data_IF_308458426422
#
_entry.id   IF_308458426422
#
_cell.length_a   1.000
_cell.length_b   1.000
_cell.length_c   1.000
_cell.angle_alpha   90.00
_cell.angle_beta   90.00
_cell.angle_gamma   90.00
#
_symmetry.space_group_name_H-M   'P 1'
#
loop_
_entity.id
_entity.type
_entity.pdbx_description
1 polymer ?
#
# COMPACT_ATOMS: atom_id res chain seq x y z
N UNK A 1 5.98 -24.80 -9.48
CA UNK A 1 4.66 -25.36 -10.26
C UNK A 1 3.96 -26.20 -9.67
N UNK A 2 3.14 -25.97 -8.78
CA UNK A 2 2.63 -26.78 -7.20
C UNK A 2 0.37 -27.44 -8.51
N UNK A 3 0.51 -28.42 -8.66
CA UNK A 3 -0.43 -28.84 -9.00
C UNK A 3 -1.48 -29.64 -7.88
N UNK A 4 -2.82 -28.79 -7.65
CA UNK A 4 -3.70 -29.74 -6.79
C UNK A 4 -5.23 -29.75 -7.69
N UNK A 5 -5.31 -30.64 -7.57
CA UNK A 5 -6.57 -30.72 -8.12
C UNK A 5 -8.05 -31.06 -7.50
N UNK A 6 -8.97 -30.32 -7.30
CA UNK A 6 -10.13 -30.21 -7.05
C UNK A 6 -11.16 -29.28 -7.75
N UNK A 7 -12.02 -30.46 -8.62
CA UNK A 7 -13.02 -29.95 -9.40
C UNK A 7 -12.42 -28.87 -10.81
N UNK A 8 -12.23 -29.80 -11.17
CA UNK A 8 -12.02 -29.56 -13.09
C UNK A 8 -11.61 -28.53 -13.45
N UNK A 9 -11.21 -27.15 -13.00
CA UNK A 9 -10.30 -26.34 -13.86
C UNK A 9 -8.97 -26.16 -13.54
N UNK A 10 -8.34 -26.09 -14.18
CA UNK A 10 -7.04 -26.52 -13.85
C UNK A 10 -6.36 -24.96 -13.69
N UNK A 11 -6.19 -24.50 -12.68
CA UNK A 11 -5.27 -23.14 -12.13
C UNK A 11 -4.23 -23.18 -11.81
N UNK A 12 -3.28 -22.94 -13.44
CA UNK A 12 -1.77 -22.75 -13.36
C UNK A 12 -1.46 -21.97 -12.79
N UNK A 13 -0.74 -21.91 -11.14
CA UNK A 13 -0.37 -20.43 -10.89
C UNK A 13 1.06 -20.12 -11.23
N UNK A 14 1.09 -19.46 -12.38
CA UNK A 14 2.47 -18.86 -12.70
C UNK A 14 3.07 -17.73 -12.07
N UNK A 15 3.95 -17.86 -11.09
CA UNK A 15 4.84 -17.04 -10.29
C UNK A 15 5.57 -15.95 -11.17
N UNK A 16 5.58 -16.34 -12.53
CA UNK A 16 6.59 -15.75 -13.15
C UNK A 16 5.37 -14.61 -14.05
N UNK A 17 4.51 -14.71 -13.71
CA UNK A 17 3.36 -13.52 -14.61
C UNK A 17 3.09 -12.33 -13.44
N UNK A 18 3.17 -13.05 -12.13
CA UNK A 18 3.32 -11.50 -10.94
C UNK A 18 4.43 -10.43 -11.22
N UNK A 19 5.15 -11.48 -11.16
CA UNK A 19 6.58 -10.46 -11.38
C UNK A 19 6.85 -9.28 -12.65
N UNK A 20 5.92 -9.98 -13.50
CA UNK A 20 5.73 -9.25 -14.59
C UNK A 20 5.02 -7.97 -14.32
N UNK A 21 3.71 -7.99 -13.98
CA UNK A 21 2.87 -7.10 -13.58
C UNK A 21 3.16 -6.22 -12.64
N UNK A 22 3.79 -6.58 -11.63
CA UNK A 22 4.13 -5.36 -10.82
C UNK A 22 5.52 -4.29 -10.90
N UNK A 23 6.13 -4.91 -12.10
CA UNK A 23 7.69 -4.05 -12.18
C UNK A 23 7.08 -2.75 -13.86
N UNK A 24 5.58 -2.85 -14.40
CA UNK A 24 5.11 -2.49 -15.25
C UNK A 24 4.03 -1.41 -14.37
N UNK A 25 4.40 -0.33 -14.62
CA UNK A 25 3.35 0.75 -14.78
C UNK A 25 3.11 1.43 -15.68
N UNK A 26 2.32 1.40 -16.96
CA UNK A 26 2.05 2.21 -17.89
C UNK A 26 1.41 3.67 -17.70
N UNK A 27 2.28 4.55 -17.35
CA UNK A 27 1.70 5.92 -17.40
C UNK A 27 0.90 6.22 -18.97
N UNK A 28 -0.16 6.71 -18.52
CA UNK A 28 -1.08 7.72 -19.34
C UNK A 28 -1.24 7.58 -20.73
N UNK A 29 -2.09 6.38 -21.45
CA UNK A 29 -2.43 6.77 -23.03
C UNK A 29 -3.65 5.37 -22.86
N UNK A 30 -4.74 6.16 -22.64
CA UNK A 30 -5.77 5.62 -22.58
C UNK A 30 -7.22 6.34 -22.84
N UNK A 31 -6.94 7.45 -23.73
CA UNK A 31 -7.97 8.41 -24.61
C UNK A 31 -8.16 8.40 -26.32
N UNK A 32 -7.29 7.95 -27.16
CA UNK A 32 -7.18 7.91 -28.15
C UNK A 32 -8.08 6.66 -28.73
N UNK A 33 -8.00 5.83 -28.43
CA UNK A 33 -8.59 4.13 -28.54
C UNK A 33 -10.28 3.94 -28.63
N UNK A 34 -11.05 4.96 -27.61
CA UNK A 34 -12.20 5.50 -27.48
C UNK A 34 -13.07 6.30 -28.94
N UNK A 35 -11.98 6.76 -29.77
CA UNK A 35 -12.29 7.62 -30.27
C UNK A 35 -12.31 7.26 -31.69
N UNK A 36 -11.95 6.27 -31.60
CA UNK A 36 -11.23 5.33 -33.21
C UNK A 36 -12.24 4.49 -33.59
N UNK A 37 -13.04 4.05 -32.43
CA UNK A 37 -13.90 3.49 -32.64
C UNK A 37 -15.41 3.37 -32.57
N UNK A 38 -15.68 4.44 -32.11
CA UNK A 38 -16.91 5.18 -32.32
C UNK A 38 -17.29 6.51 -33.51
N UNK A 39 -15.65 7.02 -34.13
CA UNK A 39 -15.71 6.74 -35.61
C UNK A 39 -16.21 5.89 -36.72
N UNK A 40 -15.93 4.89 -36.08
CA UNK A 40 -15.98 3.72 -37.20
C UNK A 40 -17.91 3.56 -37.23
N UNK A 41 -18.59 3.66 -36.15
CA UNK A 41 -19.76 3.34 -35.71
C UNK A 41 -20.74 4.61 -36.08
N UNK A 42 -20.12 5.66 -36.24
CA UNK A 42 -20.61 6.56 -36.72
C UNK A 42 -20.90 7.15 -38.08
N UNK A 43 -20.08 6.57 -39.01
CA UNK A 43 -20.30 6.58 -40.02
C UNK A 43 -20.89 5.69 -41.20
N UNK A 44 -21.58 4.35 -40.24
CA UNK A 44 -22.32 3.75 -40.88
C UNK A 44 -23.63 4.05 -40.63
N UNK A 45 -24.12 4.99 -40.26
CA UNK A 45 -25.35 5.22 -39.48
C UNK A 45 -25.93 6.54 -40.06
N UNK A 46 -25.11 6.98 -41.21
CA UNK A 46 -26.05 8.75 -42.05
C UNK A 46 -26.62 8.26 -43.39
N UNK A 47 -27.03 7.38 -43.71
CA UNK A 47 -27.36 6.59 -45.13
C UNK A 47 -28.63 6.08 -44.92
N UNK A 48 -29.81 7.33 -44.44
CA UNK A 48 -31.11 6.89 -44.48
C UNK A 48 -32.54 8.35 -44.70
N UNK A 49 -32.67 8.68 -45.70
CA UNK A 49 -33.82 8.93 -46.54
C UNK A 49 -34.37 10.40 -46.11
N UNK A 50 -34.92 11.29 -46.98
CA UNK A 50 -34.51 12.87 -47.50
C UNK A 50 -35.29 13.76 -46.98
N UNK A 51 -35.33 14.59 -47.70
CA UNK A 51 -35.60 16.14 -48.06
C UNK A 51 -36.88 17.27 -47.22
N UNK A 52 -36.78 18.33 -47.10
CA UNK A 52 -37.49 19.67 -47.63
C UNK A 52 -37.27 20.44 -46.64
N UNK A 53 -37.18 22.15 -47.80
CA UNK A 53 -38.27 23.33 -46.89
C UNK A 53 -37.12 24.20 -46.33
N UNK A 54 -37.42 25.36 -47.11
CA UNK A 54 -36.54 26.70 -47.60
C UNK A 54 -36.98 27.66 -45.79
N UNK A 55 -36.14 28.98 -45.77
CA UNK A 55 -36.26 29.88 -45.49
C UNK A 55 -36.45 30.54 -44.43
N UNK A 56 -35.49 31.78 -44.26
CA UNK A 56 -35.84 33.34 -43.80
C UNK A 56 -34.99 33.10 -42.46
N UNK A 57 -34.14 34.18 -42.38
CA UNK A 57 -33.66 35.12 -40.99
C UNK A 57 -33.92 35.61 -39.59
N UNK A 58 -33.42 35.76 -38.96
CA UNK A 58 -33.35 37.08 -38.16
C UNK A 58 -31.67 37.17 -37.47
N UNK A 59 -31.84 38.36 -37.50
CA UNK A 59 -30.33 38.68 -36.73
C UNK A 59 -30.94 38.61 -35.04
N UNK A 60 -29.83 38.47 -33.69
CA UNK A 60 -29.98 39.52 -32.95
C UNK A 60 -28.32 39.25 -32.53
N UNK A 61 -28.26 40.72 -32.58
CA UNK A 61 -26.67 40.87 -31.79
C UNK A 61 -26.05 41.19 -30.65
N UNK A 62 -24.74 41.23 -30.32
CA UNK A 62 -24.19 41.41 -29.62
C UNK A 62 -22.64 40.82 -29.33
N UNK A 63 -21.94 41.10 -30.09
CA UNK A 63 -20.94 42.46 -30.05
C UNK A 63 -19.84 42.53 -28.28
N UNK A 64 -18.89 41.75 -28.83
CA UNK A 64 -17.68 42.31 -27.69
C UNK A 64 -16.45 42.37 -28.14
N UNK A 65 -16.46 43.15 -29.32
CA UNK A 65 -14.96 43.78 -30.06
C UNK A 65 -13.91 43.26 -28.97
N UNK A 66 -12.65 42.60 -29.11
CA UNK A 66 -11.64 43.43 -28.82
C UNK A 66 -10.80 43.83 -29.87
N UNK A 67 -10.94 44.80 -29.94
CA UNK A 67 -10.26 45.71 -30.63
C UNK A 67 -9.10 45.53 -31.00
N UNK A 68 -8.68 45.54 -32.24
CA UNK A 68 -7.47 44.82 -32.88
C UNK A 68 -6.02 46.17 -32.50
N UNK A 69 -6.36 46.86 -31.84
CA UNK A 69 -5.76 48.00 -31.09
C UNK A 69 -5.36 47.50 -30.23
N UNK A 70 -5.98 46.66 -29.02
CA UNK A 70 -5.95 45.99 -27.73
C UNK A 70 -4.75 44.89 -28.19
N UNK A 71 -5.63 43.68 -29.02
CA UNK A 71 -4.10 42.65 -29.35
C UNK A 71 -2.60 43.47 -29.57
N UNK A 72 -2.85 44.60 -30.27
CA UNK A 72 -1.80 45.05 -30.67
C UNK A 72 -1.22 46.00 -29.63
N UNK A 73 -1.75 46.13 -28.80
CA UNK A 73 -0.81 47.04 -27.34
C UNK A 73 -0.52 45.34 -26.40
N UNK A 74 -1.04 44.25 -26.45
CA UNK A 74 -0.43 43.10 -25.85
C UNK A 74 0.13 42.41 -25.98
N UNK A 75 0.52 42.60 -27.49
CA UNK A 75 1.33 42.12 -28.42
C UNK A 75 3.03 42.34 -28.47
N UNK A 76 2.67 44.00 -29.02
CA UNK A 76 3.75 44.82 -29.14
C UNK A 76 5.30 44.81 -27.81
N UNK A 77 4.49 45.07 -26.32
CA UNK A 77 5.12 45.38 -25.18
C UNK A 77 5.90 43.50 -25.11
N UNK A 78 5.12 42.97 -25.38
CA UNK A 78 5.65 41.63 -24.76
C UNK A 78 6.41 40.47 -25.68
N UNK A 79 6.75 41.13 -26.98
CA UNK A 79 7.27 40.85 -28.14
C UNK A 79 8.58 41.09 -27.60
N UNK A 80 8.61 41.99 -27.11
CA UNK A 80 10.74 42.76 -26.73
C UNK A 80 11.06 42.14 -25.00
N UNK A 81 9.84 41.62 -24.44
CA UNK A 81 10.17 40.47 -23.08
C UNK A 81 10.20 39.28 -23.73
N UNK A 82 11.74 39.17 -24.29
CA UNK A 82 12.12 37.76 -24.60
C UNK A 82 12.13 37.05 -23.01
N UNK A 83 11.12 35.85 -22.65
CA UNK A 83 11.40 35.49 -21.31
C UNK A 83 12.64 34.79 -20.86
N UNK A 84 13.57 35.65 -19.98
CA UNK A 84 14.69 35.17 -19.82
C UNK A 84 15.19 33.91 -19.47
N UNK A 85 15.77 33.33 -19.89
CA UNK A 85 16.41 31.90 -19.87
C UNK A 85 16.02 31.59 -17.91
N UNK A 86 15.21 31.26 -17.47
CA UNK A 86 15.20 30.82 -15.96
C UNK A 86 15.78 29.75 -15.88
N UNK A 87 17.32 29.44 -15.63
CA UNK A 87 17.31 28.24 -15.10
C UNK A 87 17.04 28.14 -13.43
N UNK A 88 15.98 28.00 -13.51
CA UNK A 88 15.35 27.60 -11.74
C UNK A 88 16.12 25.91 -11.88
N UNK A 89 16.93 26.43 -10.62
CA UNK A 89 16.81 24.55 -10.07
C UNK A 89 15.60 24.75 -9.21
N UNK A 90 14.74 23.99 -9.36
CA UNK A 90 13.88 23.30 -8.60
C UNK A 90 13.96 23.12 -7.58
N UNK A 91 14.06 23.40 -6.19
CA UNK A 91 14.50 22.40 -4.89
C UNK A 91 13.95 21.04 -5.74
N UNK A 92 14.99 20.16 -5.55
CA UNK A 92 14.55 18.55 -5.60
C UNK A 92 14.74 18.16 -3.80
N UNK A 93 13.49 18.29 -3.50
CA UNK A 93 13.21 16.99 -2.86
C UNK A 93 14.32 15.51 -2.45
N UNK A 94 15.37 15.90 -1.69
CA UNK A 94 16.23 14.45 -1.53
C UNK A 94 15.08 12.92 -1.16
N UNK A 95 15.15 12.67 -2.31
CA UNK A 95 13.84 11.32 -1.67
C UNK A 95 14.30 10.44 -0.78
N UNK A 96 14.14 9.67 0.18
CA UNK A 96 14.63 9.27 0.91
C UNK A 96 15.12 7.56 0.44
N UNK A 97 16.11 7.04 1.28
CA UNK A 97 16.65 5.43 0.32
C UNK A 97 15.04 4.61 0.65
N UNK A 98 15.52 3.85 -0.48
CA UNK A 98 13.85 2.85 -0.26
C UNK A 98 14.02 2.06 1.25
N UNK A 99 15.55 1.43 1.97
CA UNK A 99 15.34 0.73 3.11
C UNK A 99 14.98 1.23 4.07
N UNK A 100 15.11 3.08 4.12
CA UNK A 100 14.28 3.79 4.88
C UNK A 100 13.24 3.65 5.11
N UNK A 101 12.15 3.86 3.84
CA UNK A 101 10.84 3.91 3.76
C UNK A 101 10.60 2.77 4.11
N UNK A 102 11.48 1.21 3.69
CA UNK A 102 11.04 0.26 4.58
C UNK A 102 10.92 0.16 5.72
N UNK A 103 11.76 0.54 6.62
CA UNK A 103 12.37 0.56 8.01
C UNK A 103 11.00 0.97 8.79
N UNK A 104 10.37 2.14 8.38
CA UNK A 104 9.69 3.25 8.77
C UNK A 104 8.26 2.81 8.38
N UNK A 105 7.91 1.51 7.44
CA UNK A 105 6.75 0.94 7.29
C UNK A 105 6.52 -0.17 8.27
N UNK A 106 7.94 -1.21 8.55
CA UNK A 106 8.02 -1.86 9.90
C UNK A 106 7.65 -1.51 11.09
N UNK A 107 8.37 -0.25 11.35
CA UNK A 107 8.00 0.35 12.85
C UNK A 107 6.40 0.95 12.76
N UNK A 108 5.93 1.91 11.66
CA UNK A 108 4.69 1.56 12.10
C UNK A 108 3.90 0.56 12.11
N UNK A 109 4.00 -0.42 11.31
CA UNK A 109 3.28 -1.94 11.44
C UNK A 109 3.57 -2.32 12.57
N UNK A 110 4.65 -2.16 13.42
CA UNK A 110 4.80 -2.59 14.46
C UNK A 110 4.14 -2.24 15.96
N UNK A 111 3.92 -0.67 15.68
CA UNK A 111 3.31 0.53 16.71
C UNK A 111 1.63 0.11 16.41
N UNK A 112 1.22 -0.29 15.12
CA UNK A 112 -0.07 -0.58 14.85
C UNK A 112 -0.93 -1.86 15.48
N UNK A 113 -0.11 -2.94 15.02
CA UNK A 113 -0.11 -4.30 15.64
C UNK A 113 0.08 -4.52 17.47
N UNK A 114 1.11 -3.88 17.70
CA UNK A 114 1.84 -3.80 19.34
C UNK A 114 0.17 -3.09 19.93
N UNK A 115 -1.03 -2.57 19.29
CA UNK A 115 -1.77 -1.57 20.16
C UNK A 115 -1.27 -0.37 20.54
N UNK A 116 -0.52 0.47 20.10
CA UNK A 116 0.12 1.37 20.60
C UNK A 116 -1.10 2.24 20.86
N UNK A 117 -2.06 2.30 19.89
CA UNK A 117 -2.90 3.35 19.64
C UNK A 117 -4.27 3.17 21.04
N UNK A 118 -4.28 1.95 21.29
CA UNK A 118 -5.05 1.50 22.19
C UNK A 118 -4.27 2.31 23.70
N UNK A 119 -3.17 1.62 23.70
CA UNK A 119 -2.54 2.29 24.88
C UNK A 119 -2.51 3.91 25.22
N UNK A 120 -2.43 4.93 24.12
CA UNK A 120 -2.46 6.09 24.39
C UNK A 120 -3.94 6.52 24.17
N UNK A 121 -4.95 5.92 24.31
CA UNK A 121 -6.32 5.82 24.39
C UNK A 121 -6.86 5.73 25.65
N UNK A 122 -6.30 4.75 26.01
CA UNK A 122 -7.50 3.67 27.25
C UNK A 122 -6.19 4.06 28.39
N UNK A 123 -4.73 4.23 27.94
CA UNK A 123 -4.18 4.32 29.16
C UNK A 123 -4.04 2.68 30.07
N UNK A 124 -3.83 1.55 29.69
CA UNK A 124 -4.12 0.30 30.77
C UNK A 124 -3.04 0.52 31.54
N UNK A 125 -2.92 -0.13 32.29
CA UNK A 125 -1.90 -0.49 33.67
C UNK A 125 -0.57 -1.36 32.50
N UNK A 126 0.35 -1.31 32.59
CA UNK A 126 1.89 -2.01 32.34
C UNK A 126 1.65 -3.42 32.26
N UNK A 127 1.55 -3.65 33.36
CA UNK A 127 1.73 -4.99 34.43
C UNK A 127 0.51 -5.51 35.26
N UNK A 128 0.32 -6.49 35.14
CA UNK A 128 -1.04 -7.12 36.48
C UNK A 128 -0.33 -7.89 37.24
N UNK A 129 -0.63 -7.70 38.58
CA UNK A 129 -0.12 -8.32 39.37
C UNK A 129 -1.30 -9.11 39.96
N UNK A 130 -1.16 -10.55 40.49
CA UNK A 130 -1.98 -12.04 41.12
C UNK A 130 -1.55 -11.59 42.36
N UNK A 131 -2.28 -11.63 43.27
CA UNK A 131 -2.19 -12.21 44.94
C UNK A 131 -2.41 -13.46 45.45
N UNK A 132 -1.26 -14.12 45.70
CA UNK A 132 -1.11 -15.22 45.92
C UNK A 132 -2.46 -15.71 47.48
N UNK A 133 -3.66 -16.39 46.65
CA UNK A 133 -4.40 -16.32 48.37
C UNK A 133 -3.95 -16.99 49.19
N UNK A 134 -2.44 -17.68 49.32
CA UNK A 134 -2.09 -18.63 50.49
C UNK A 134 -1.22 -18.32 51.12
N UNK A 135 -0.23 -17.28 50.64
CA UNK A 135 1.05 -16.93 50.96
C UNK A 135 0.88 -15.27 51.07
N UNK A 136 -0.38 -14.50 50.42
CA UNK A 136 -0.28 -13.07 50.21
C UNK A 136 0.28 -12.34 49.27
N UNK A 137 1.30 -12.64 48.84
CA UNK A 137 2.92 -12.58 47.71
C UNK A 137 2.31 -11.95 46.87
N UNK A 138 2.62 -11.04 46.30
CA UNK A 138 2.48 -10.28 44.71
C UNK A 138 3.19 -11.01 44.23
N UNK A 139 2.42 -11.61 43.28
CA UNK A 139 3.29 -12.12 41.86
C UNK A 139 3.02 -11.18 40.25
N UNK A 140 4.30 -10.60 39.78
CA UNK A 140 3.83 -10.03 38.90
C UNK A 140 3.39 -11.42 37.40
N UNK A 141 2.22 -10.56 36.92
CA UNK A 141 1.02 -11.39 35.82
C UNK A 141 1.26 -9.96 34.70
N UNK A 142 1.94 -11.04 33.73
CA UNK A 142 2.63 -10.28 32.22
C UNK A 142 1.33 -10.71 31.21
N UNK A 143 0.11 -11.16 31.73
CA UNK A 143 -0.87 -11.64 30.22
C UNK A 143 -1.99 -10.98 31.45
N UNK A 144 -3.20 -10.78 30.67
CA UNK A 144 -4.74 -10.96 31.49
C UNK A 144 -5.35 -11.86 30.74
N UNK A 145 -5.45 -13.04 31.70
CA UNK A 145 -6.50 -14.18 31.35
C UNK A 145 -7.90 -14.14 31.27
N UNK A 146 -8.52 -14.73 29.93
CA UNK A 146 -9.69 -14.25 29.76
C UNK A 146 -10.72 -13.47 29.72
N UNK A 147 -10.23 -12.15 29.81
CA UNK A 147 -10.36 -10.76 29.46
C UNK A 147 -10.09 -10.37 27.83
N UNK A 148 -10.84 -11.00 26.52
CA UNK A 148 -10.30 -10.25 25.51
C UNK A 148 -10.59 -8.51 24.75
N UNK A 149 -11.18 -8.01 26.19
CA UNK A 149 -11.42 -6.57 25.69
C UNK A 149 -10.22 -5.57 26.46
N UNK A 150 -9.58 -6.24 27.18
CA UNK A 150 -8.41 -5.43 27.93
C UNK A 150 -6.99 -5.77 27.53
N UNK A 151 -6.34 -5.02 27.83
CA UNK A 151 -4.99 -6.00 27.48
C UNK A 151 -3.89 -5.38 28.17
N UNK A 152 -2.71 -5.64 28.86
CA UNK A 152 -1.70 -5.01 29.21
C UNK A 152 -0.46 -4.42 28.26
N UNK A 153 0.12 -3.36 28.50
CA UNK A 153 0.75 -2.40 27.53
C UNK A 153 1.95 -3.28 26.94
N UNK A 154 2.80 -4.45 28.19
CA UNK A 154 3.33 -5.50 27.63
C UNK A 154 2.91 -6.55 26.96
N UNK A 155 1.76 -6.92 26.91
CA UNK A 155 0.86 -7.63 26.20
C UNK A 155 1.24 -8.06 24.91
N UNK A 156 0.23 -6.14 24.43
CA UNK A 156 0.41 -5.60 23.32
C UNK A 156 2.42 -5.34 22.69
N UNK A 157 3.04 -5.10 23.06
CA UNK A 157 3.89 -4.90 22.92
C UNK A 157 5.14 -5.95 22.67
N UNK A 158 4.64 -6.88 23.23
CA UNK A 158 5.17 -8.67 22.95
C UNK A 158 4.77 -9.12 21.81
N UNK A 159 3.50 -9.22 21.79
CA UNK A 159 2.92 -9.50 20.92
C UNK A 159 2.76 -9.15 19.58
N UNK A 160 3.45 -7.88 19.20
CA UNK A 160 3.82 -7.03 18.20
C UNK A 160 5.01 -7.85 17.76
N UNK A 161 6.30 -7.49 18.69
CA UNK A 161 7.35 -8.21 18.31
C UNK A 161 7.81 -9.46 17.68
N UNK A 162 6.54 -10.44 18.23
CA UNK A 162 6.78 -11.72 17.67
C UNK A 162 6.04 -11.74 16.27
N UNK A 163 5.32 -11.12 15.76
CA UNK A 163 4.34 -11.06 14.57
C UNK A 163 5.26 -10.16 13.57
N UNK A 164 6.19 -9.29 14.04
CA UNK A 164 7.86 -8.61 13.20
C UNK A 164 8.57 -9.37 13.02
N UNK A 165 9.12 -10.02 14.36
CA UNK A 165 10.00 -11.13 13.91
C UNK A 165 9.82 -12.37 13.19
N UNK A 166 8.70 -13.24 13.17
CA UNK A 166 7.83 -13.84 12.24
C UNK A 166 7.61 -13.47 10.34
N UNK A 167 7.34 -11.81 10.00
CA UNK A 167 8.29 -11.55 8.96
C UNK A 167 9.00 -11.11 8.50
N UNK A 168 10.33 -10.45 9.59
CA UNK A 168 11.14 -10.57 9.19
C UNK A 168 11.95 -11.72 8.86
N UNK A 169 11.51 -12.83 9.89
CA UNK A 169 11.61 -14.15 8.99
C UNK A 169 11.27 -14.65 7.70
N UNK A 170 10.68 -14.35 6.99
CA UNK A 170 10.72 -14.31 5.43
C UNK A 170 11.26 -13.63 5.03
N UNK A 171 11.51 -12.33 4.93
CA UNK A 171 12.55 -11.66 4.57
C UNK A 171 14.03 -11.87 4.56
N UNK A 172 14.10 -13.08 5.77
CA UNK A 172 15.52 -13.22 5.67
C UNK A 172 15.45 -14.52 4.72
N UNK A 173 14.49 -15.52 4.89
CA UNK A 173 14.89 -16.77 3.90
C UNK A 173 14.07 -16.14 2.29
N UNK A 174 13.96 -14.88 2.12
CA UNK A 174 14.14 -13.98 0.48
C UNK A 174 15.44 -13.65 0.43
N UNK A 175 16.37 -12.99 1.75
CA UNK A 175 18.06 -12.92 1.31
C UNK A 175 18.84 -14.33 0.92
N UNK A 176 18.00 -15.36 1.57
CA UNK A 176 18.51 -16.58 1.80
C UNK A 176 18.88 -17.29 0.55
N UNK A 177 17.94 -16.71 -0.70
CA UNK A 177 17.79 -17.22 -2.15
C UNK A 177 18.77 -16.45 -2.71
N UNK A 178 19.48 -15.26 -2.57
CA UNK A 178 20.33 -14.58 -3.23
C UNK A 178 21.79 -15.56 -3.96
N UNK A 179 21.56 -15.25 -5.43
CA UNK A 179 22.72 -16.18 -6.07
C UNK A 179 24.30 -15.47 -5.41
N UNK A 180 24.77 -13.95 -5.28
CA UNK A 180 25.78 -13.35 -4.61
C UNK A 180 25.88 -13.60 -3.51
N UNK A 181 25.75 -14.62 -2.78
CA UNK A 181 26.19 -14.91 -1.41
C UNK A 181 26.87 -16.13 -1.45
N UNK A 182 27.86 -15.87 -0.73
CA UNK A 182 28.02 -17.32 0.28
C UNK A 182 27.72 -18.75 0.72
N UNK A 183 27.91 -19.77 0.96
CA UNK A 183 27.02 -20.62 1.01
C UNK A 183 26.76 -21.04 2.24
N UNK A 184 27.44 -20.64 2.94
CA UNK A 184 27.42 -20.22 4.67
C UNK A 184 26.42 -19.47 4.97
N UNK A 185 27.11 -18.05 4.66
CA UNK A 185 25.66 -17.02 5.07
C UNK A 185 24.11 -17.02 4.47
N UNK A 186 23.92 -17.89 3.17
CA UNK A 186 22.91 -18.63 2.53
C UNK A 186 22.02 -19.71 3.61
N UNK A 187 23.04 -20.27 4.36
CA UNK A 187 22.51 -21.40 5.21
C UNK A 187 22.17 -20.46 6.74
N UNK A 188 22.94 -19.39 7.03
CA UNK A 188 22.71 -18.71 8.25
C UNK A 188 21.22 -17.98 8.49
N UNK A 189 20.70 -17.44 6.68
CA UNK A 189 19.80 -16.55 6.41
C UNK A 189 18.43 -17.48 6.73
N UNK A 190 18.50 -18.80 5.81
CA UNK A 190 17.55 -20.05 6.11
C UNK A 190 17.27 -21.02 7.66
N UNK A 191 18.48 -20.32 7.99
CA UNK A 191 18.22 -21.53 9.07
C UNK A 191 17.31 -20.38 10.52
N UNK A 192 18.03 -18.85 10.04
CA UNK A 192 17.86 -17.67 10.96
C UNK A 192 16.04 -17.24 10.79
N UNK A 193 15.86 -17.82 9.23
CA UNK A 193 14.54 -17.14 8.85
C UNK A 193 13.20 -18.41 8.71
N UNK A 194 13.87 -19.76 9.04
CA UNK A 194 12.86 -20.30 9.34
C UNK A 194 13.02 -20.50 11.16
N UNK A 195 13.63 -20.85 12.00
CA UNK A 195 13.23 -20.65 13.36
C UNK A 195 13.15 -19.25 13.79
N UNK A 196 13.01 -18.02 13.14
CA UNK A 196 12.11 -16.51 13.39
C UNK A 196 10.86 -16.99 13.32
N UNK A 197 10.68 -17.88 12.18
CA UNK A 197 8.65 -17.82 11.19
C UNK A 197 8.55 -19.16 12.35
N UNK A 198 8.64 -20.09 12.94
CA UNK A 198 8.11 -20.80 13.89
C UNK A 198 8.46 -20.33 15.24
N UNK A 199 9.01 -19.62 15.84
CA UNK A 199 9.55 -19.16 17.03
C UNK A 199 7.67 -18.13 17.06
N UNK A 200 7.73 -17.29 16.06
CA UNK A 200 6.91 -16.02 15.96
C UNK A 200 5.52 -16.80 16.00
N UNK A 201 5.47 -18.54 14.93
CA UNK A 201 4.01 -18.72 15.53
C UNK A 201 3.57 -19.44 17.14
N UNK A 202 4.38 -20.29 17.53
CA UNK A 202 4.69 -21.08 18.29
C UNK A 202 3.92 -19.83 19.37
N UNK A 203 4.81 -19.13 19.98
CA UNK A 203 4.39 -17.76 20.22
C UNK A 203 3.25 -16.97 20.34
N UNK A 204 2.82 -16.42 19.50
CA UNK A 204 1.54 -15.74 18.82
C UNK A 204 0.22 -16.72 19.29
N UNK A 205 0.80 -18.21 19.27
CA UNK A 205 -0.29 -19.08 19.25
C UNK A 205 -0.74 -19.30 21.05
N UNK A 206 0.66 -19.55 21.32
CA UNK A 206 0.20 -19.09 23.14
C UNK A 206 -0.01 -18.45 23.49
N UNK A 207 -0.04 -16.73 23.21
CA UNK A 207 -0.84 -15.60 23.42
C UNK A 207 -2.27 -15.85 23.40
N UNK A 208 -2.46 -16.61 22.23
CA UNK A 208 -4.24 -16.81 21.88
C UNK A 208 -4.47 -17.84 23.30
N UNK A 209 -3.44 -18.90 23.24
CA UNK A 209 -4.08 -19.34 24.31
C UNK A 209 -4.56 -19.10 25.67
N UNK A 210 -3.64 -18.42 26.22
CA UNK A 210 -3.23 -17.69 27.00
C UNK A 210 -4.57 -16.71 27.95
N UNK A 211 -4.75 -15.89 26.35
CA UNK A 211 -5.72 -14.79 26.71
C UNK A 211 -7.26 -15.30 26.47
N UNK A 212 -7.45 -16.60 25.73
CA UNK A 212 -8.92 -17.96 25.19
C UNK A 212 -8.39 -18.81 26.00
N UNK A 213 -8.75 -19.46 27.44
CA UNK A 213 -8.36 -20.68 27.11
C UNK A 213 -9.25 -21.74 26.77
N UNK A 214 -9.08 -22.80 26.49
CA UNK A 214 -9.91 -23.24 25.48
C UNK A 214 -9.66 -23.36 24.48
N UNK A 215 -8.69 -22.35 23.46
CA UNK A 215 -8.68 -22.35 21.98
C UNK A 215 -8.07 -23.77 21.64
N UNK A 216 -8.91 -24.12 20.67
CA UNK A 216 -8.66 -25.46 19.85
C UNK A 216 -8.23 -26.57 21.28
N UNK A 217 -9.68 -26.83 21.83
CA UNK A 217 -9.36 -27.71 23.01
C UNK A 217 -10.49 -29.02 22.53
#
# INVERSE_FOLDING_TARGET
KFLSSQNGRTFAFNFHEIRSRIIYHPSIQTDQTLHSVLRVEKIQREDRIPQSTASAMSETSVESSIDPLFHLLRTVPFSFLRPPRLRLKLPTFTLPSPMTVFSLILLTYFLVISGFIYDVIVEPPGIGSTQDPVTGAIRPVVFMSGRVNGQYIIEGLSSGFMFVMGGVGIVMLDLALDKNRAKSVKASYATAGVSSIVIGYVMSMLFIRIKIPGYLH
#
